data_IF_627805345531
#
_entry.id   IF_627805345531
#
_cell.length_a   1.000
_cell.length_b   1.000
_cell.length_c   1.000
_cell.angle_alpha   90.00
_cell.angle_beta   90.00
_cell.angle_gamma   90.00
#
_symmetry.space_group_name_H-M   'P 1'
#
loop_
_entity.id
_entity.type
_entity.pdbx_description
1 polymer ?
#
# COMPACT_ATOMS: atom_id res chain seq x y z
N UNK A 1 -6.35 -27.84 6.00
CA UNK A 1 -6.09 -27.45 7.13
C UNK A 1 -7.40 -26.57 7.36
N UNK A 2 -8.06 -27.25 8.74
CA UNK A 2 -9.18 -26.24 9.34
C UNK A 2 -9.25 -25.51 9.82
N UNK A 3 -8.42 -24.36 10.24
CA UNK A 3 -7.86 -22.94 10.38
C UNK A 3 -7.75 -22.32 9.08
N UNK A 4 -7.05 -22.65 8.74
CA UNK A 4 -6.77 -22.26 7.37
C UNK A 4 -8.36 -22.18 6.27
N UNK A 5 -9.01 -23.41 6.65
CA UNK A 5 -10.16 -22.82 5.94
C UNK A 5 -11.21 -21.90 6.36
N UNK A 6 -11.27 -21.73 7.57
CA UNK A 6 -11.90 -20.62 8.57
C UNK A 6 -11.59 -19.90 8.17
N UNK A 7 -10.21 -19.20 8.15
CA UNK A 7 -9.53 -18.07 7.46
C UNK A 7 -10.32 -17.49 6.33
N UNK A 8 -10.04 -18.48 5.34
CA UNK A 8 -10.72 -18.16 3.95
C UNK A 8 -12.48 -17.78 3.71
N UNK A 9 -12.69 -18.66 4.81
CA UNK A 9 -14.57 -18.35 4.64
C UNK A 9 -14.83 -16.98 5.50
N UNK A 10 -14.00 -16.42 6.18
CA UNK A 10 -14.09 -15.26 7.07
C UNK A 10 -13.71 -13.92 5.83
N UNK A 11 -12.05 -14.49 5.36
CA UNK A 11 -11.85 -13.96 4.49
C UNK A 11 -12.55 -13.36 3.17
N UNK A 12 -13.37 -14.57 2.84
CA UNK A 12 -14.47 -13.98 1.44
C UNK A 12 -15.41 -13.03 2.05
N UNK A 13 -15.84 -13.32 3.40
CA UNK A 13 -17.37 -12.39 3.87
C UNK A 13 -17.03 -11.04 4.44
N UNK A 14 -15.80 -10.80 4.46
CA UNK A 14 -15.69 -9.56 4.55
C UNK A 14 -14.96 -8.91 3.28
N UNK A 15 -14.64 -9.47 2.44
CA UNK A 15 -14.52 -8.90 0.91
C UNK A 15 -15.53 -8.68 0.26
N UNK A 16 -16.61 -9.54 0.34
CA UNK A 16 -18.22 -9.51 0.06
C UNK A 16 -18.47 -7.66 0.31
N UNK A 17 -18.17 -7.00 1.16
CA UNK A 17 -18.56 -5.54 1.68
C UNK A 17 -17.02 -4.74 1.13
N UNK A 18 -16.18 -5.05 1.93
CA UNK A 18 -15.12 -4.06 1.41
C UNK A 18 -14.15 -4.35 0.20
N UNK A 19 -14.57 -5.12 -0.59
CA UNK A 19 -13.64 -5.92 -1.58
C UNK A 19 -14.57 -6.58 -2.82
N UNK A 20 -15.67 -6.02 -2.58
CA UNK A 20 -16.79 -6.72 -3.51
C UNK A 20 -16.68 -7.12 -5.05
N UNK A 21 -15.22 -6.63 -5.67
CA UNK A 21 -14.55 -7.15 -7.13
C UNK A 21 -13.70 -8.23 -6.97
N UNK A 22 -13.35 -8.34 -5.57
CA UNK A 22 -12.07 -9.79 -5.93
C UNK A 22 -12.99 -11.01 -5.19
N UNK A 23 -14.32 -10.74 -4.24
CA UNK A 23 -15.41 -11.38 -3.50
C UNK A 23 -15.63 -12.40 -4.69
N UNK A 24 -15.82 -11.82 -6.12
CA UNK A 24 -16.78 -12.50 -7.31
C UNK A 24 -15.54 -13.49 -8.20
N UNK A 25 -14.03 -13.35 -7.49
CA UNK A 25 -13.18 -14.28 -8.62
C UNK A 25 -12.69 -15.20 -7.72
N UNK A 26 -13.31 -16.37 -8.55
CA UNK A 26 -12.59 -17.79 -7.83
C UNK A 26 -11.46 -17.82 -7.65
N UNK A 27 -10.67 -18.51 -6.56
CA UNK A 27 -9.32 -19.02 -6.50
C UNK A 27 -8.59 -17.83 -5.17
N UNK A 28 -9.39 -16.70 -5.09
CA UNK A 28 -9.11 -15.54 -4.40
C UNK A 28 -8.48 -15.82 -2.90
N UNK A 29 -7.07 -15.48 -2.79
CA UNK A 29 -6.45 -16.16 -1.16
C UNK A 29 -7.01 -14.66 -0.12
N UNK A 30 -7.22 -14.97 0.97
CA UNK A 30 -7.39 -14.22 1.83
C UNK A 30 -6.46 -14.52 3.31
N UNK A 31 -5.63 -13.10 3.71
CA UNK A 31 -4.57 -13.31 4.29
C UNK A 31 -5.21 -13.35 5.80
N UNK A 32 -4.78 -13.75 7.38
CA UNK A 32 -4.97 -13.65 8.44
C UNK A 32 -6.40 -12.66 8.96
N UNK A 33 -7.60 -12.74 9.37
CA UNK A 33 -8.15 -11.84 9.96
C UNK A 33 -7.61 -10.52 10.17
N UNK A 34 -6.57 -10.44 10.87
CA UNK A 34 -6.03 -8.85 10.84
C UNK A 34 -5.70 -8.33 9.87
N UNK A 35 -4.97 -9.11 9.09
CA UNK A 35 -4.73 -7.92 7.54
C UNK A 35 -5.91 -7.94 7.13
N UNK A 36 -6.89 -8.29 6.83
CA UNK A 36 -8.09 -8.04 6.51
C UNK A 36 -9.03 -7.01 6.54
N UNK A 37 -8.84 -6.84 8.31
CA UNK A 37 -9.60 -5.56 8.89
C UNK A 37 -8.78 -4.26 8.65
N UNK A 38 -7.36 -4.35 8.46
CA UNK A 38 -6.04 -3.08 8.29
C UNK A 38 -6.08 -2.77 6.70
N UNK A 39 -6.70 -3.73 5.98
CA UNK A 39 -6.07 -3.00 4.71
C UNK A 39 -7.33 -2.62 3.87
N UNK A 40 -6.87 -1.62 3.13
CA UNK A 40 -7.96 -0.50 2.19
C UNK A 40 -9.12 -1.18 2.19
N UNK A 41 -10.49 -0.40 2.14
CA UNK A 41 -11.44 -0.73 1.46
C UNK A 41 -11.52 -0.68 -0.45
N UNK A 42 -12.18 -0.91 -1.21
CA UNK A 42 -12.02 -1.24 -2.94
C UNK A 42 -12.48 0.33 -2.82
N UNK A 43 -13.14 1.37 -2.54
CA UNK A 43 -13.60 2.16 -2.89
C UNK A 43 -12.30 3.34 -2.23
N UNK A 44 -11.59 3.07 -1.31
CA UNK A 44 -10.39 3.97 -1.27
C UNK A 44 -9.09 3.53 -1.64
N UNK A 45 -9.33 2.42 -2.45
CA UNK A 45 -7.92 1.33 -2.98
C UNK A 45 -8.40 2.34 -4.69
N UNK A 46 -9.31 2.51 -4.90
CA UNK A 46 -9.99 3.55 -6.39
C UNK A 46 -9.73 4.79 -6.31
N UNK A 47 -9.81 5.39 -5.33
CA UNK A 47 -9.73 6.59 -4.89
C UNK A 47 -7.74 7.13 -5.13
N UNK A 48 -7.10 6.41 -4.65
CA UNK A 48 -5.83 6.70 -4.52
C UNK A 48 -5.25 5.99 -6.17
N UNK A 49 -6.10 5.42 -6.98
CA UNK A 49 -5.59 5.15 -8.46
C UNK A 49 -6.36 6.15 -9.59
N UNK A 50 -7.59 6.78 -8.62
CA UNK A 50 -7.54 8.61 -9.32
C UNK A 50 -6.41 9.40 -9.15
N UNK A 51 -5.35 9.33 -8.22
CA UNK A 51 -4.13 10.19 -7.82
C UNK A 51 -2.95 9.65 -8.56
N UNK A 52 -3.12 8.24 -8.65
CA UNK A 52 -1.84 8.25 -9.99
C UNK A 52 -2.06 8.27 -10.73
N UNK A 53 -3.45 7.68 -11.81
CA UNK A 53 -3.80 8.55 -12.75
C UNK A 53 -3.55 10.47 -13.22
N UNK A 54 -3.61 10.94 -12.29
CA UNK A 54 -3.32 12.83 -12.34
C UNK A 54 -2.16 12.63 -12.28
N UNK A 55 -1.10 12.16 -10.95
CA UNK A 55 0.25 12.14 -11.77
C UNK A 55 0.76 11.75 -12.79
N UNK A 56 0.22 11.04 -13.16
CA UNK A 56 0.10 10.68 -15.19
C UNK A 56 0.44 11.30 -15.65
N UNK A 57 -0.43 11.89 -15.76
CA UNK A 57 -0.81 13.09 -16.47
C UNK A 57 -0.49 14.10 -17.04
N UNK A 58 0.78 14.55 -15.67
CA UNK A 58 1.81 15.26 -15.19
C UNK A 58 2.90 14.93 -15.92
N UNK A 59 3.11 13.69 -16.24
CA UNK A 59 4.68 13.04 -16.99
C UNK A 59 4.24 13.25 -18.70
N UNK A 60 5.73 14.27 -19.33
CA UNK A 60 5.43 14.24 -20.78
C UNK A 60 5.66 13.46 -21.22
N UNK A 61 6.28 12.19 -21.05
CA UNK A 61 7.10 11.03 -21.89
C UNK A 61 7.27 9.77 -21.51
N UNK A 62 6.89 9.24 -20.37
CA UNK A 62 7.10 7.57 -19.92
C UNK A 62 6.38 7.69 -18.89
N UNK A 63 5.46 6.37 -18.70
CA UNK A 63 4.60 6.35 -17.69
C UNK A 63 5.82 5.92 -16.32
N UNK A 64 5.70 6.73 -15.12
CA UNK A 64 6.52 5.93 -13.97
C UNK A 64 6.46 4.91 -13.54
N UNK A 65 7.30 4.23 -13.12
CA UNK A 65 7.53 3.12 -12.25
C UNK A 65 6.52 3.21 -10.62
N UNK A 66 5.54 2.56 -10.49
CA UNK A 66 5.02 2.28 -9.28
C UNK A 66 5.58 0.96 -8.28
N UNK A 67 5.84 1.56 -7.05
CA UNK A 67 6.65 0.94 -5.96
C UNK A 67 6.06 1.20 -4.42
N UNK A 68 5.48 0.25 -4.36
CA UNK A 68 4.50 0.08 -3.11
C UNK A 68 5.99 -0.71 -2.38
N UNK A 69 6.26 0.14 -0.82
CA UNK A 69 7.59 -0.28 -0.13
C UNK A 69 7.00 -1.18 1.30
N UNK A 70 5.52 -1.28 1.22
CA UNK A 70 4.79 -1.52 2.25
C UNK A 70 3.70 -2.41 2.14
N UNK A 71 3.80 -3.11 0.82
CA UNK A 71 2.37 -3.97 0.21
C UNK A 71 1.59 -4.82 0.89
N UNK A 72 1.61 -5.03 2.12
CA UNK A 72 0.84 -5.77 3.05
C UNK A 72 -0.42 -7.31 2.19
N UNK A 73 -1.25 -7.16 2.28
CA UNK A 73 -2.39 -7.22 1.54
C UNK A 73 -2.56 -7.34 -0.04
N UNK A 74 -1.89 -5.89 -0.47
CA UNK A 74 -1.80 -5.83 -1.52
C UNK A 74 -2.46 -5.21 -2.42
N UNK A 75 -3.68 -4.91 -1.66
CA UNK A 75 -5.29 -4.20 -1.72
C UNK A 75 -4.85 -3.43 -2.98
N UNK A 76 -4.19 -2.05 -2.15
CA UNK A 76 -3.74 -0.64 -2.89
C UNK A 76 -2.98 -0.91 -3.85
N UNK A 77 -1.77 -1.74 -4.03
CA UNK A 77 -1.03 -2.13 -4.76
C UNK A 77 -1.73 -2.67 -6.48
N UNK A 78 -2.48 -3.26 -5.83
CA UNK A 78 -3.24 -4.04 -7.34
C UNK A 78 -4.40 -3.05 -7.88
N UNK A 79 -4.89 -2.16 -7.05
CA UNK A 79 -5.46 -1.12 -7.70
C UNK A 79 -4.77 -0.35 -8.34
N UNK A 80 -3.83 0.68 -7.94
CA UNK A 80 -2.94 1.38 -8.79
C UNK A 80 -1.89 0.84 -9.54
N UNK A 81 -1.41 0.05 -9.40
CA UNK A 81 -0.37 -0.41 -10.53
C UNK A 81 -1.12 -0.78 -11.60
N UNK A 82 -2.55 -0.63 -12.09
CA UNK A 82 -3.07 -0.68 -13.87
C UNK A 82 -3.32 0.21 -14.01
N UNK A 83 -2.18 1.63 -14.13
CA UNK A 83 -2.15 2.61 -14.56
C UNK A 83 -0.66 2.76 -14.73
N UNK A 84 -0.01 1.55 -14.44
CA UNK A 84 1.49 1.52 -14.76
C UNK A 84 2.17 0.15 -15.62
N UNK A 85 3.00 0.75 -16.49
CA UNK A 85 3.72 -0.14 -17.25
C UNK A 85 4.65 -0.93 -16.32
N UNK A 86 5.07 -0.66 -14.83
CA UNK A 86 5.97 -1.76 -14.60
C UNK A 86 5.44 -1.37 -12.87
N UNK A 87 4.89 -2.54 -11.78
CA UNK A 87 4.64 -2.23 -10.50
C UNK A 87 5.55 -3.22 -9.91
N UNK A 88 6.09 -2.59 -8.30
CA UNK A 88 7.23 -3.35 -7.67
C UNK A 88 6.11 -3.23 -6.06
N UNK A 89 5.72 -4.49 -5.68
CA UNK A 89 5.81 -4.58 -4.48
C UNK A 89 6.45 -5.23 -3.69
N UNK A 90 6.66 -3.97 -2.42
CA UNK A 90 7.92 -5.17 -1.06
C UNK A 90 6.80 -5.34 -0.28
N UNK A 91 6.96 -6.23 0.24
CA UNK A 91 6.52 -6.71 1.54
C UNK A 91 7.76 -7.89 2.41
N UNK A 92 7.62 -7.92 3.42
CA UNK A 92 8.40 -8.50 4.68
C UNK A 92 8.43 -9.60 4.72
N UNK A 93 6.55 -9.94 5.40
CA UNK A 93 6.25 -11.23 5.56
C UNK A 93 6.39 -12.22 4.66
N UNK A 94 6.42 -13.02 4.28
CA UNK A 94 7.22 -14.25 3.02
C UNK A 94 5.31 -14.78 3.16
N UNK A 95 4.57 -15.16 3.77
CA UNK A 95 3.31 -15.60 3.68
C UNK A 95 2.22 -14.91 3.19
N UNK A 96 2.43 -13.14 2.90
CA UNK A 96 1.50 -12.10 2.66
C UNK A 96 1.95 -11.83 0.72
N UNK A 97 3.54 -12.03 1.14
CA UNK A 97 4.13 -12.23 -0.66
C UNK A 97 3.38 -13.32 -1.68
N UNK A 98 3.74 -14.27 -0.71
CA UNK A 98 2.82 -15.96 -1.47
C UNK A 98 1.58 -15.30 -1.85
N UNK A 99 0.52 -15.04 -1.46
CA UNK A 99 -0.67 -14.03 -1.31
C UNK A 99 -0.89 -13.01 -2.28
N UNK A 100 -0.05 -12.29 -2.17
CA UNK A 100 0.14 -11.38 -3.19
C UNK A 100 0.29 -12.00 -4.43
N UNK A 101 1.25 -12.70 -4.65
CA UNK A 101 1.58 -13.00 -5.96
C UNK A 101 0.85 -13.95 -6.69
N UNK A 102 0.00 -15.06 -6.17
CA UNK A 102 -0.73 -15.93 -6.37
C UNK A 102 -2.10 -14.98 -7.07
N UNK A 103 -2.89 -13.62 -5.88
CA UNK A 103 -3.89 -12.87 -6.31
C UNK A 103 -3.45 -12.18 -7.59
N UNK A 104 -2.12 -11.56 -7.41
CA UNK A 104 -1.77 -10.89 -8.65
C UNK A 104 -1.41 -11.61 -10.24
N UNK A 105 -1.47 -12.72 -9.69
CA UNK A 105 -1.53 -13.67 -11.16
C UNK A 105 -2.82 -13.76 -11.51
N UNK A 106 -3.82 -14.07 -10.77
CA UNK A 106 -5.20 -14.26 -10.52
C UNK A 106 -6.01 -12.66 -11.36
N UNK A 107 -5.38 -11.61 -10.67
CA UNK A 107 -6.12 -10.49 -11.71
C UNK A 107 -5.44 -10.30 -12.71
N UNK A 108 -4.10 -10.95 -13.47
CA UNK A 108 -3.65 -10.50 -14.77
C UNK A 108 -2.80 -9.48 -14.55
N UNK A 109 -1.85 -9.27 -13.29
CA UNK A 109 -1.02 -8.71 -13.04
C UNK A 109 0.23 -8.87 -13.38
N UNK A 110 1.00 -9.17 -14.85
CA UNK A 110 1.73 -9.94 -14.92
C UNK A 110 3.13 -8.73 -14.94
N UNK A 111 2.81 -7.76 -14.78
CA UNK A 111 3.96 -6.13 -15.24
C UNK A 111 4.28 -6.44 -13.22
N UNK A 112 3.63 -6.28 -12.31
CA UNK A 112 4.23 -6.42 -11.07
C UNK A 112 4.99 -7.50 -11.03
N UNK A 113 6.06 -6.90 -10.01
CA UNK A 113 6.75 -7.95 -9.25
C UNK A 113 6.82 -8.02 -7.83
N UNK A 114 7.08 -8.81 -6.92
CA UNK A 114 6.99 -9.19 -6.06
C UNK A 114 7.90 -9.53 -5.31
N UNK A 115 8.58 -8.39 -4.56
CA UNK A 115 9.85 -8.27 -3.88
C UNK A 115 9.52 -8.90 -2.09
N UNK A 116 9.93 -9.98 -1.48
CA UNK A 116 10.05 -10.40 -0.38
C UNK A 116 11.00 -9.88 0.42
N UNK A 117 11.14 -8.92 1.38
CA UNK A 117 12.05 -7.91 1.85
C UNK A 117 12.05 -6.85 2.69
N UNK A 118 12.88 -6.37 3.59
CA UNK A 118 12.47 -4.89 4.02
C UNK A 118 11.86 -3.30 2.80
N UNK A 119 11.28 -2.95 3.32
CA UNK A 119 11.05 -2.03 2.22
C UNK A 119 11.75 -0.67 2.20
N UNK A 120 12.51 -0.46 3.44
CA UNK A 120 13.36 0.32 3.92
C UNK A 120 14.89 -0.03 2.89
N UNK A 121 15.24 -1.15 3.14
CA UNK A 121 16.28 -1.38 2.58
C UNK A 121 16.25 -1.31 1.53
N UNK A 122 14.92 -2.04 0.33
CA UNK A 122 14.72 -1.74 -1.01
C UNK A 122 15.19 -0.39 -1.43
N UNK A 123 14.23 0.86 -0.45
CA UNK A 123 14.43 1.98 -0.89
C UNK A 123 15.82 2.32 -0.48
N UNK A 124 16.91 2.03 0.23
CA UNK A 124 18.70 2.55 0.11
C UNK A 124 18.82 1.83 -0.98
N UNK A 125 18.46 0.37 -1.22
CA UNK A 125 19.30 0.29 -2.52
C UNK A 125 19.03 0.69 -3.66
N UNK A 126 17.64 1.09 -4.56
CA UNK A 126 17.19 1.84 -5.24
C UNK A 126 18.28 2.85 -5.66
N UNK A 127 18.26 3.61 -7.08
CA UNK A 127 18.87 4.81 -7.35
C UNK A 127 17.40 5.64 -7.55
N UNK A 128 18.03 6.82 -8.20
CA UNK A 128 17.02 7.55 -8.63
C UNK A 128 16.07 6.66 -9.65
N UNK A 129 14.88 7.29 -9.18
CA UNK A 129 13.61 6.12 -10.20
C UNK A 129 12.68 7.54 -10.57
N UNK A 130 12.59 7.69 -11.74
CA UNK A 130 11.21 8.00 -12.68
C UNK A 130 9.99 7.07 -11.82
N UNK A 131 9.46 6.90 -10.25
CA UNK A 131 8.60 6.27 -9.67
C UNK A 131 7.46 7.28 -9.40
N UNK A 132 6.60 6.69 -8.88
CA UNK A 132 5.42 6.76 -7.93
C UNK A 132 6.04 5.90 -6.66
N UNK A 133 6.13 6.65 -5.32
CA UNK A 133 6.06 5.52 -4.17
C UNK A 133 5.04 5.49 -3.33
N UNK A 134 4.34 4.00 -3.09
CA UNK A 134 3.45 4.41 -1.85
C UNK A 134 4.04 4.02 -0.36
N UNK A 135 3.53 4.38 0.50
CA UNK A 135 3.69 3.82 1.56
C UNK A 135 2.08 3.70 2.86
N UNK A 136 2.18 2.71 2.97
CA UNK A 136 0.86 2.51 4.61
C UNK A 136 1.74 2.35 5.64
N UNK A 137 2.36 2.95 6.39
CA UNK A 137 3.35 2.58 7.41
C UNK A 137 2.35 2.21 8.64
N UNK A 138 2.40 0.61 9.16
CA UNK A 138 2.13 0.32 9.94
C UNK A 138 2.42 0.88 11.47
N UNK A 139 1.44 1.66 12.01
CA UNK A 139 1.44 1.77 13.42
C UNK A 139 2.42 1.30 14.20
N UNK A 140 3.03 1.42 15.25
CA UNK A 140 3.72 0.44 16.23
C UNK A 140 3.29 0.90 17.22
N UNK A 141 2.28 -0.89 17.79
CA UNK A 141 1.68 -0.75 19.56
C UNK A 141 2.94 -1.33 20.60
N UNK A 142 3.68 -0.01 20.51
CA UNK A 142 4.84 -0.60 21.57
C UNK A 142 3.57 -0.38 23.26
N UNK A 143 3.50 -1.09 23.63
CA UNK A 143 3.10 -1.33 24.98
C UNK A 143 0.97 -1.39 25.04
N UNK A 144 0.57 -1.59 23.89
CA UNK A 144 -1.26 -0.75 23.33
C UNK A 144 -1.45 0.30 24.02
N UNK A 145 -0.44 1.80 23.88
CA UNK A 145 -0.97 2.76 24.03
C UNK A 145 -1.59 3.02 22.71
N UNK A 146 -2.07 3.94 22.50
CA UNK A 146 -2.59 4.11 21.02
C UNK A 146 -1.78 5.60 20.69
N UNK A 147 -0.66 5.21 20.24
CA UNK A 147 0.15 6.08 19.63
C UNK A 147 -0.44 7.03 18.64
N UNK A 148 -0.45 8.74 18.18
CA UNK A 148 -1.36 9.18 17.71
C UNK A 148 -0.10 10.01 16.59
N UNK A 149 1.03 10.26 17.14
CA UNK A 149 2.52 10.39 16.31
C UNK A 149 2.82 9.61 15.03
N UNK A 150 3.52 10.29 13.71
CA UNK A 150 3.84 9.82 12.72
C UNK A 150 4.70 8.89 12.89
N UNK A 151 5.96 9.63 13.55
CA UNK A 151 7.25 9.01 14.28
C UNK A 151 7.29 7.89 14.91
N UNK A 152 5.67 7.64 15.13
CA UNK A 152 5.42 6.13 15.99
C UNK A 152 5.08 4.93 14.69
N UNK A 153 5.26 5.70 13.67
CA UNK A 153 4.92 4.64 12.36
C UNK A 153 6.09 3.86 11.80
N UNK A 154 5.44 2.73 11.50
CA UNK A 154 6.76 1.48 11.03
C UNK A 154 6.27 1.08 9.42
N UNK A 155 7.27 2.12 8.06
CA UNK A 155 8.75 2.51 8.51
C UNK A 155 8.25 3.78 9.47
N UNK A 156 9.34 4.46 9.58
CA UNK A 156 9.34 6.08 10.11
C UNK A 156 9.58 6.89 8.75
N UNK A 157 8.16 7.07 7.96
CA UNK A 157 8.52 8.07 6.70
C UNK A 157 8.74 10.01 7.13
N UNK A 158 9.03 10.04 8.35
CA UNK A 158 9.71 11.29 8.81
C UNK A 158 11.24 11.39 8.48
N UNK A 159 11.75 10.03 8.74
CA UNK A 159 13.00 9.83 9.00
C UNK A 159 13.28 9.94 7.32
N UNK A 160 12.57 8.81 6.75
CA UNK A 160 12.52 8.34 5.27
C UNK A 160 12.09 9.60 4.50
N UNK A 161 11.95 11.18 4.93
CA UNK A 161 11.24 11.78 4.06
C UNK A 161 12.01 12.49 2.66
N UNK A 162 13.35 12.91 3.42
CA UNK A 162 14.37 13.32 2.46
C UNK A 162 14.42 12.41 1.32
N UNK A 163 15.05 11.34 1.23
CA UNK A 163 15.44 10.50 0.83
C UNK A 163 14.36 9.77 -0.39
N UNK A 164 12.86 9.55 0.67
CA UNK A 164 11.88 9.47 -0.39
C UNK A 164 11.92 10.71 -1.65
N UNK A 165 12.04 12.11 -1.18
CA UNK A 165 12.00 13.02 -2.29
C UNK A 165 12.80 12.67 -3.52
N UNK A 166 13.73 12.82 -2.72
CA UNK A 166 15.29 12.69 -3.98
C UNK A 166 14.81 11.67 -4.40
N UNK A 167 14.60 10.57 -4.49
CA UNK A 167 14.63 9.39 -5.36
C UNK A 167 13.47 8.88 -6.23
N UNK A 168 12.08 9.64 -5.72
CA UNK A 168 10.92 9.65 -6.65
C UNK A 168 10.45 10.75 -6.98
N UNK A 169 9.76 10.52 -8.37
CA UNK A 169 8.67 11.54 -8.64
C UNK A 169 7.74 12.09 -8.09
N UNK A 170 7.05 11.33 -7.45
CA UNK A 170 5.96 11.34 -6.48
C UNK A 170 5.77 10.50 -5.68
N UNK A 171 5.90 10.41 -4.08
CA UNK A 171 5.23 10.40 -2.49
C UNK A 171 3.69 10.20 -1.85
N UNK A 172 3.49 8.99 -2.16
CA UNK A 172 2.14 8.69 -1.50
C UNK A 172 2.57 8.29 -0.28
N UNK A 173 1.84 8.80 0.48
CA UNK A 173 1.81 8.08 2.39
C UNK A 173 0.45 7.79 2.62
N UNK A 174 -0.25 6.89 3.01
CA UNK A 174 -1.39 6.71 3.74
C UNK A 174 -1.46 6.64 5.23
N UNK A 175 -1.94 7.08 5.57
CA UNK A 175 -1.49 7.35 7.17
C UNK A 175 -3.14 7.18 7.51
N UNK A 176 -3.12 6.83 9.03
CA UNK A 176 -4.30 6.11 9.50
C UNK A 176 -5.55 7.59 10.06
N UNK A 177 -6.79 7.86 10.03
CA UNK A 177 -7.69 8.86 9.97
C UNK A 177 -7.65 9.65 12.00
N UNK A 178 -6.58 8.51 12.82
CA UNK A 178 -6.88 8.63 13.65
C UNK A 178 -4.88 9.70 13.91
N UNK A 179 -4.18 9.82 12.82
CA UNK A 179 -3.55 10.79 13.34
C UNK A 179 -3.40 12.23 12.79
N UNK A 180 -3.08 13.41 13.26
CA UNK A 180 -3.38 14.48 13.00
C UNK A 180 -2.25 15.52 12.09
N UNK A 181 -3.34 15.50 10.75
CA UNK A 181 -2.49 15.17 9.97
C UNK A 181 -1.91 16.49 9.79
N UNK A 182 -2.22 17.89 10.48
CA UNK A 182 -1.29 19.39 10.63
C UNK A 182 -0.08 18.79 11.21
N UNK A 183 -0.23 18.04 12.09
CA UNK A 183 1.39 17.34 12.95
C UNK A 183 1.91 16.84 12.12
N UNK A 184 1.93 15.64 11.33
CA UNK A 184 1.63 15.12 10.22
C UNK A 184 2.70 16.03 9.01
N UNK A 185 1.98 17.27 8.79
CA UNK A 185 2.17 17.80 7.57
C UNK A 185 3.45 18.75 7.98
N UNK A 186 3.62 19.04 9.15
CA UNK A 186 4.80 19.78 9.76
C UNK A 186 5.87 19.22 9.53
N UNK A 187 5.89 17.95 9.89
CA UNK A 187 6.98 17.19 10.27
C UNK A 187 7.82 16.35 8.75
N UNK A 188 6.91 16.32 7.42
CA UNK A 188 6.96 15.48 6.69
C UNK A 188 7.77 16.86 5.86
N UNK A 189 7.69 17.70 5.87
CA UNK A 189 8.48 19.38 5.13
C UNK A 189 7.75 19.53 3.79
N UNK A 190 7.72 18.34 2.85
CA UNK A 190 7.89 18.61 0.98
C UNK A 190 6.26 18.14 0.40
N UNK A 191 5.27 18.17 1.78
CA UNK A 191 3.85 17.96 1.49
C UNK A 191 2.97 18.90 0.94
N UNK A 192 2.87 18.68 -0.23
CA UNK A 192 1.86 19.48 -1.92
C UNK A 192 0.68 19.22 -1.53
N UNK A 193 -0.06 18.16 -1.04
CA UNK A 193 -1.47 18.09 -0.94
C UNK A 193 -1.81 17.15 0.15
N UNK A 194 -3.11 17.37 1.02
CA UNK A 194 -3.78 16.05 1.59
C UNK A 194 -4.91 15.88 1.35
N UNK A 195 -5.28 14.70 1.37
CA UNK A 195 -6.31 13.73 1.40
C UNK A 195 -7.11 13.47 2.24
N UNK A 196 -8.25 14.02 2.57
CA UNK A 196 -9.28 13.01 3.88
C UNK A 196 -10.23 12.56 2.99
N UNK A 197 -10.30 11.60 3.33
CA UNK A 197 -11.18 10.78 2.60
C UNK A 197 -12.06 9.50 3.33
N UNK A 198 -13.38 10.34 3.54
CA UNK A 198 -14.71 9.67 4.47
C UNK A 198 -14.90 8.68 3.81
N UNK A 199 -15.38 7.58 4.43
CA UNK A 199 -16.50 6.47 3.50
C UNK A 199 -17.18 6.08 4.69
N UNK A 200 -18.41 6.34 3.96
CA UNK A 200 -19.93 6.16 4.87
C UNK A 200 -20.76 4.93 5.06
#
# INVERSE_FOLDING_TARGET
>A
DMPWALDQIRGWQIARSKLPSWAEIEGMIYPPHISMEQCSSEFTAIYKTSICKRLQSEFSDKMPLLIDLTGGFGVDFSFMCRNFENAVYVERQQHLCDIAKHNLDLLEMRHADVKCGDGVEYLHAMKLANAVIYLDPARRDVNGAKTYAIEDCTPDVVELCDELVEKAYAVIIKLSPMLDWHAAVEKLKYVTEVHVVSVD
#
